data_IF_332560180031
#
_entry.id   IF_332560180031
#
_cell.length_a   1.000
_cell.length_b   1.000
_cell.length_c   1.000
_cell.angle_alpha   90.00
_cell.angle_beta   90.00
_cell.angle_gamma   90.00
#
_symmetry.space_group_name_H-M   'P 1'
#
loop_
_entity.id
_entity.type
_entity.pdbx_description
1 polymer ?
#
# COMPACT_ATOMS: atom_id res chain seq x y z
N UNK A 1 11.86 48.12 -5.73
CA UNK A 1 11.19 46.75 -5.88
C UNK A 1 9.82 47.58 -7.14
N UNK A 2 9.93 48.55 -7.47
CA UNK A 2 9.08 49.03 -8.39
C UNK A 2 9.52 49.04 -9.91
N UNK A 3 10.48 49.12 -9.94
CA UNK A 3 11.11 48.39 -11.42
C UNK A 3 10.84 46.93 -12.11
N UNK A 4 11.08 46.52 -11.32
CA UNK A 4 10.36 44.89 -11.84
C UNK A 4 9.46 44.55 -11.95
N UNK A 5 8.55 45.16 -11.25
CA UNK A 5 7.06 44.87 -10.82
C UNK A 5 6.51 45.65 -12.08
N UNK A 6 6.99 47.36 -13.18
CA UNK A 6 6.63 48.11 -13.94
C UNK A 6 7.07 47.12 -14.86
N UNK A 7 8.71 46.51 -15.19
CA UNK A 7 8.85 45.48 -16.29
C UNK A 7 7.92 44.08 -16.47
N UNK A 8 7.41 43.97 -15.52
CA UNK A 8 6.69 42.66 -15.50
C UNK A 8 5.32 42.92 -16.32
N UNK A 9 4.85 44.01 -15.88
CA UNK A 9 3.96 44.63 -16.50
C UNK A 9 3.82 45.18 -17.63
N UNK A 10 4.65 45.63 -17.99
CA UNK A 10 5.33 46.13 -19.74
C UNK A 10 5.55 44.84 -20.71
N UNK A 11 6.02 44.08 -20.12
CA UNK A 11 6.14 42.59 -20.82
C UNK A 11 4.13 42.00 -21.02
N UNK A 12 4.11 41.70 -19.78
CA UNK A 12 2.49 40.64 -19.96
C UNK A 12 1.59 41.80 -20.79
N UNK A 13 2.03 42.76 -21.17
CA UNK A 13 0.77 44.19 -21.93
C UNK A 13 1.42 43.37 -23.62
N UNK A 14 2.96 43.30 -23.65
CA UNK A 14 3.52 43.07 -24.88
C UNK A 14 3.79 41.85 -25.24
N UNK A 15 3.36 41.07 -24.50
CA UNK A 15 3.29 39.28 -25.02
C UNK A 15 2.47 38.53 -24.39
N UNK A 16 0.89 39.33 -24.14
CA UNK A 16 -0.04 38.45 -23.97
C UNK A 16 -0.21 37.74 -24.80
N UNK A 17 0.00 37.79 -26.29
CA UNK A 17 -1.14 37.09 -27.29
C UNK A 17 0.07 35.49 -27.17
N UNK A 18 1.27 35.58 -26.57
CA UNK A 18 1.59 33.80 -26.54
C UNK A 18 0.59 33.15 -25.59
N UNK A 19 -0.24 33.46 -25.08
CA UNK A 19 -1.07 32.24 -24.35
C UNK A 19 -1.83 31.93 -25.76
N UNK A 20 -2.35 32.05 -27.08
CA UNK A 20 -2.56 31.55 -28.22
C UNK A 20 -1.79 30.54 -28.74
N UNK A 21 -0.91 30.72 -28.79
CA UNK A 21 0.05 29.54 -29.26
C UNK A 21 0.30 28.57 -28.58
N UNK A 22 0.35 28.59 -26.90
CA UNK A 22 0.46 27.78 -25.92
C UNK A 22 -1.21 26.71 -25.59
N UNK A 23 -1.79 27.02 -25.70
CA UNK A 23 -3.28 26.85 -25.99
C UNK A 23 -4.01 26.09 -27.10
N UNK A 24 -2.98 26.99 -28.58
CA UNK A 24 -3.11 25.20 -30.27
C UNK A 24 -2.48 24.36 -29.56
N UNK A 25 -1.30 24.20 -28.74
CA UNK A 25 -0.58 23.04 -28.75
C UNK A 25 -1.26 22.46 -27.72
N UNK A 26 -1.36 22.88 -26.57
CA UNK A 26 -2.37 21.96 -25.38
C UNK A 26 -3.48 21.48 -26.54
N UNK A 27 -4.48 22.36 -27.42
CA UNK A 27 -5.66 21.75 -27.24
C UNK A 27 -5.60 20.61 -28.91
N UNK A 28 -4.47 20.88 -29.59
CA UNK A 28 -3.79 19.39 -30.16
C UNK A 28 -3.68 18.42 -29.64
N UNK A 29 -2.76 18.03 -28.37
CA UNK A 29 -2.62 16.95 -27.48
C UNK A 29 -3.45 16.12 -26.86
N UNK A 30 -4.33 17.04 -26.43
CA UNK A 30 -5.66 16.53 -25.92
C UNK A 30 -6.78 15.63 -26.46
N UNK A 31 -6.64 16.90 -27.92
CA UNK A 31 -7.73 15.91 -28.96
C UNK A 31 -6.70 14.26 -29.50
N UNK A 32 -5.70 14.38 -29.66
CA UNK A 32 -4.82 12.86 -29.94
C UNK A 32 -4.82 11.64 -28.45
N UNK A 33 -5.54 12.01 -27.97
CA UNK A 33 -5.47 11.10 -26.51
C UNK A 33 -6.74 10.34 -26.42
N UNK A 34 -8.06 11.53 -26.78
CA UNK A 34 -8.83 11.10 -26.54
C UNK A 34 -9.24 9.94 -28.42
N UNK A 35 -8.77 9.98 -28.87
CA UNK A 35 -8.64 9.24 -30.10
C UNK A 35 -7.97 8.20 -30.56
N UNK A 36 -7.10 7.81 -29.12
CA UNK A 36 -6.01 6.71 -29.20
C UNK A 36 -7.01 5.98 -27.96
N UNK A 37 -7.72 6.38 -27.21
CA UNK A 37 -8.60 5.88 -26.32
C UNK A 37 -9.40 5.32 -26.73
N UNK A 38 -10.32 5.90 -27.94
CA UNK A 38 -11.45 5.24 -28.49
C UNK A 38 -11.29 3.66 -29.27
N UNK A 39 -10.09 4.10 -30.07
CA UNK A 39 -9.50 2.33 -30.84
C UNK A 39 -9.38 1.18 -29.67
N UNK A 40 -8.69 1.57 -28.59
CA UNK A 40 -8.34 0.65 -27.64
C UNK A 40 -9.39 -0.24 -27.08
N UNK A 41 -10.75 1.13 -27.35
CA UNK A 41 -11.84 0.19 -26.71
C UNK A 41 -12.53 -0.58 -28.12
N UNK A 42 -12.82 -0.20 -29.03
CA UNK A 42 -13.48 -0.96 -30.46
C UNK A 42 -12.57 -2.51 -30.36
N UNK A 43 -10.94 -2.39 -30.48
CA UNK A 43 -10.33 -3.22 -30.27
C UNK A 43 -10.80 -4.43 -29.07
N UNK A 44 -11.16 -3.94 -27.94
CA UNK A 44 -11.66 -4.58 -26.68
C UNK A 44 -13.23 -5.17 -26.85
N UNK A 45 -13.77 -4.16 -27.94
CA UNK A 45 -15.07 -4.91 -28.01
C UNK A 45 -15.31 -6.18 -28.91
N UNK A 46 -14.55 -5.55 -30.26
CA UNK A 46 -14.33 -6.79 -31.16
C UNK A 46 -13.86 -8.05 -30.61
N UNK A 47 -12.43 -8.08 -30.19
CA UNK A 47 -12.17 -9.12 -29.66
C UNK A 47 -12.92 -10.02 -28.53
N UNK A 48 -14.22 -8.82 -27.90
CA UNK A 48 -15.27 -9.64 -26.75
C UNK A 48 -15.94 -10.60 -27.99
N UNK A 49 -16.49 -9.49 -28.78
CA UNK A 49 -17.42 -9.96 -29.91
C UNK A 49 -16.78 -11.39 -30.18
N UNK A 50 -15.72 -11.54 -31.03
CA UNK A 50 -15.10 -12.56 -31.34
C UNK A 50 -15.07 -14.08 -30.64
N UNK A 51 -14.37 -13.53 -29.11
CA UNK A 51 -14.46 -14.44 -28.45
C UNK A 51 -15.97 -14.81 -27.99
N UNK A 52 -16.69 -14.40 -28.09
CA UNK A 52 -18.17 -14.55 -27.91
C UNK A 52 -18.51 -15.59 -29.11
N UNK A 53 -18.67 -15.10 -30.03
CA UNK A 53 -18.77 -15.73 -31.34
C UNK A 53 -18.29 -17.06 -31.70
N UNK A 54 -16.69 -17.28 -30.89
CA UNK A 54 -16.17 -18.56 -30.74
C UNK A 54 -16.69 -19.63 -29.45
N UNK A 55 -17.00 -18.74 -28.84
CA UNK A 55 -17.37 -19.54 -27.50
C UNK A 55 -19.37 -20.16 -27.68
N UNK A 56 -19.97 -18.99 -28.65
CA UNK A 56 -21.00 -19.39 -29.05
C UNK A 56 -20.94 -20.66 -30.19
N UNK A 57 -19.74 -20.46 -30.99
CA UNK A 57 -19.67 -21.75 -32.01
C UNK A 57 -18.75 -22.73 -31.56
N UNK A 58 -18.32 -22.83 -30.25
CA UNK A 58 -17.53 -24.09 -29.06
C UNK A 58 -18.62 -24.46 -28.79
N UNK A 59 -20.02 -24.01 -28.38
CA UNK A 59 -21.12 -24.32 -27.35
C UNK A 59 -22.32 -25.18 -28.55
N UNK A 60 -22.24 -24.78 -29.51
CA UNK A 60 -22.40 -25.42 -30.92
C UNK A 60 -22.08 -26.79 -30.99
N UNK A 61 -20.76 -26.41 -31.42
CA UNK A 61 -19.55 -28.02 -31.60
C UNK A 61 -19.85 -28.75 -30.19
N UNK A 62 -20.01 -28.36 -29.36
CA UNK A 62 -20.41 -29.09 -27.90
C UNK A 62 -21.59 -29.55 -28.32
N UNK A 63 -22.93 -29.01 -28.90
CA UNK A 63 -23.76 -29.23 -28.37
C UNK A 63 -24.37 -30.46 -29.58
N UNK A 64 -23.22 -30.61 -30.63
CA UNK A 64 -23.03 -31.94 -31.46
C UNK A 64 -22.40 -33.26 -30.48
N UNK A 65 -21.38 -32.75 -30.15
CA UNK A 65 -20.33 -33.36 -29.15
C UNK A 65 -21.41 -33.96 -28.18
N UNK A 66 -22.42 -34.44 -27.63
CA UNK A 66 -22.92 -34.86 -26.35
C UNK A 66 -24.06 -33.53 -25.81
N UNK A 67 -24.87 -34.21 -26.12
CA UNK A 67 -26.36 -33.47 -24.90
C UNK A 67 -26.11 -33.62 -23.69
N UNK A 68 -25.17 -33.45 -22.77
CA UNK A 68 -25.53 -32.94 -21.59
C UNK A 68 -26.45 -31.39 -21.38
N UNK A 69 -27.32 -31.51 -20.91
CA UNK A 69 -28.59 -30.56 -20.71
C UNK A 69 -27.73 -29.47 -19.75
N UNK A 70 -28.63 -28.50 -19.15
CA UNK A 70 -28.05 -27.56 -18.58
C UNK A 70 -27.61 -28.13 -17.23
N UNK A 71 -26.44 -28.33 -16.94
CA UNK A 71 -25.55 -28.46 -16.02
C UNK A 71 -26.52 -26.89 -14.96
N UNK A 72 -27.66 -27.83 -13.98
CA UNK A 72 -27.95 -27.22 -12.77
C UNK A 72 -26.43 -27.61 -12.22
N UNK A 73 -25.46 -26.77 -12.21
CA UNK A 73 -24.42 -26.99 -10.91
C UNK A 73 -24.86 -27.53 -9.54
N UNK A 74 -24.57 -28.83 -9.71
CA UNK A 74 -25.54 -29.84 -7.94
C UNK A 74 -24.62 -29.12 -7.37
N UNK A 75 -24.84 -27.92 -6.66
CA UNK A 75 -24.62 -27.21 -5.34
C UNK A 75 -24.50 -28.11 -4.03
N UNK A 76 -24.89 -29.53 -4.47
CA UNK A 76 -24.93 -30.66 -3.51
C UNK A 76 -24.20 -31.68 -3.89
N UNK A 77 -23.22 -31.25 -4.88
CA UNK A 77 -21.67 -32.39 -5.09
C UNK A 77 -20.99 -31.67 -3.42
N UNK A 78 -20.87 -33.02 -2.21
CA UNK A 78 -20.33 -33.18 -1.29
C UNK A 78 -18.72 -33.00 -2.04
N UNK A 79 -18.46 -31.87 -1.54
CA UNK A 79 -17.16 -31.13 -1.39
C UNK A 79 -16.56 -31.71 -0.18
N UNK A 80 -15.14 -32.28 -0.17
CA UNK A 80 -14.82 -32.52 0.78
C UNK A 80 -14.88 -31.99 1.99
N UNK A 81 -15.66 -31.93 3.06
CA UNK A 81 -15.21 -31.12 4.39
C UNK A 81 -14.45 -30.06 4.66
N UNK A 82 -13.11 -30.98 4.55
CA UNK A 82 -11.87 -30.69 4.74
C UNK A 82 -11.07 -29.10 3.98
N UNK A 83 -11.65 -29.70 2.23
CA UNK A 83 -11.57 -28.32 1.39
C UNK A 83 -12.54 -27.64 1.11
N UNK A 84 -13.83 -27.41 1.81
CA UNK A 84 -14.52 -26.59 1.79
C UNK A 84 -14.04 -25.19 2.95
N UNK A 85 -13.67 -25.72 4.36
CA UNK A 85 -12.58 -25.35 5.23
C UNK A 85 -11.72 -24.34 4.86
N UNK A 86 -11.13 -24.94 3.61
CA UNK A 86 -9.81 -24.33 3.08
C UNK A 86 -10.11 -22.95 2.65
N UNK A 87 -11.17 -22.91 1.95
CA UNK A 87 -11.63 -22.09 0.89
C UNK A 87 -12.22 -20.76 1.77
N UNK A 88 -12.99 -21.24 3.23
CA UNK A 88 -13.62 -20.60 3.91
C UNK A 88 -12.20 -19.99 4.71
N UNK A 89 -11.20 -20.34 5.06
CA UNK A 89 -10.00 -19.70 5.60
C UNK A 89 -9.56 -18.68 4.55
N UNK A 90 -9.00 -19.52 3.45
CA UNK A 90 -8.93 -18.71 1.82
C UNK A 90 -9.43 -17.35 2.11
N UNK A 91 -10.93 -17.25 1.94
CA UNK A 91 -11.90 -16.05 2.09
C UNK A 91 -11.86 -15.31 3.50
N UNK A 92 -11.91 -15.60 4.54
CA UNK A 92 -11.94 -14.99 5.88
C UNK A 92 -10.15 -14.49 5.83
N UNK A 93 -9.21 -14.82 5.10
CA UNK A 93 -7.92 -14.33 5.20
C UNK A 93 -7.99 -13.35 3.86
N UNK A 94 -8.57 -13.07 3.40
CA UNK A 94 -8.22 -12.58 2.03
C UNK A 94 -9.19 -11.47 2.21
N UNK A 95 -10.34 -11.04 2.85
CA UNK A 95 -11.23 -10.29 3.66
C UNK A 95 -10.16 -9.71 4.73
N UNK A 96 -9.68 -10.17 5.78
CA UNK A 96 -8.58 -9.77 6.47
C UNK A 96 -7.38 -8.66 6.04
N UNK A 97 -6.93 -9.37 4.87
CA UNK A 97 -5.73 -8.63 4.59
C UNK A 97 -5.71 -7.20 3.64
N UNK A 98 -7.42 -7.49 3.34
CA UNK A 98 -7.76 -6.15 2.51
C UNK A 98 -8.69 -5.14 3.20
N UNK A 99 -8.95 -5.50 4.72
CA UNK A 99 -9.22 -4.57 5.90
C UNK A 99 -7.87 -4.21 6.49
N UNK A 100 -6.63 -5.08 6.53
CA UNK A 100 -4.90 -4.52 6.86
C UNK A 100 -5.08 -3.45 6.27
N UNK A 101 -5.06 -3.70 4.91
CA UNK A 101 -4.67 -2.36 3.80
C UNK A 101 -4.70 -1.26 4.46
N UNK A 102 -6.08 -1.07 4.88
CA UNK A 102 -6.70 0.20 5.20
C UNK A 102 -6.45 0.54 6.47
N UNK A 103 -5.59 -0.11 7.61
CA UNK A 103 -5.13 0.28 8.62
C UNK A 103 -3.28 0.05 8.76
N UNK A 104 -2.97 -0.49 7.67
CA UNK A 104 -1.41 -0.32 7.88
C UNK A 104 -0.97 0.19 6.57
N UNK A 105 -1.65 0.79 5.37
CA UNK A 105 -1.12 1.30 4.36
C UNK A 105 -1.76 3.23 4.63
N UNK A 106 -1.11 4.00 4.90
CA UNK A 106 -1.09 5.25 5.34
C UNK A 106 -1.69 6.13 4.17
N UNK A 107 -1.45 6.19 3.11
CA UNK A 107 -1.98 6.43 1.88
C UNK A 107 -4.04 5.89 1.93
N UNK A 108 -3.61 4.87 2.39
CA UNK A 108 -5.41 4.46 2.13
C UNK A 108 -6.19 4.98 3.32
N UNK A 109 -5.32 5.05 4.27
CA UNK A 109 -6.10 5.50 5.87
C UNK A 109 -6.36 7.24 5.63
N UNK A 110 -5.52 7.91 4.47
CA UNK A 110 -5.63 9.19 4.39
C UNK A 110 -6.98 9.69 3.15
N UNK A 111 -7.23 8.37 2.49
CA UNK A 111 -8.17 8.48 1.18
C UNK A 111 -9.16 8.16 1.71
N UNK A 112 -9.67 7.00 2.67
CA UNK A 112 -10.41 6.04 3.31
C UNK A 112 -10.63 6.32 4.75
N UNK A 113 -10.24 7.49 5.47
CA UNK A 113 -11.08 7.08 6.98
C UNK A 113 -11.56 7.12 7.53
N UNK A 114 -12.86 6.95 7.36
CA UNK A 114 -14.42 5.99 7.65
C UNK A 114 -13.79 4.89 8.23
N UNK A 115 -13.15 4.43 6.70
CA UNK A 115 -12.78 2.57 7.28
C UNK A 115 -12.17 2.00 8.49
N UNK A 116 -11.45 2.81 9.14
CA UNK A 116 -10.67 2.68 10.27
C UNK A 116 -11.53 3.59 11.67
N UNK A 117 -12.69 3.91 11.08
CA UNK A 117 -13.61 4.87 12.59
C UNK A 117 -14.48 3.68 12.60
N UNK A 118 -14.19 2.68 13.91
CA UNK A 118 -15.47 2.04 14.78
C UNK A 118 -16.85 2.83 14.83
N UNK A 119 -16.68 4.23 14.71
CA UNK A 119 -17.89 4.96 15.63
C UNK A 119 -19.33 4.81 14.25
N UNK A 120 -18.28 4.45 12.89
CA UNK A 120 -19.20 4.83 11.79
C UNK A 120 -20.06 3.32 11.63
N UNK A 121 -21.53 3.17 11.79
CA UNK A 121 -22.63 2.03 12.02
C UNK A 121 -22.23 0.93 10.73
N UNK A 122 -21.61 1.06 9.95
CA UNK A 122 -21.31 -0.42 8.92
C UNK A 122 -19.85 -0.53 9.71
N UNK A 123 -19.10 0.67 9.50
CA UNK A 123 -17.65 -0.78 10.25
C UNK A 123 -17.63 -1.22 11.62
N UNK A 124 -18.25 -0.51 12.23
CA UNK A 124 -18.75 -1.28 13.66
C UNK A 124 -19.51 -2.31 13.66
N UNK A 125 -20.52 -2.94 12.47
CA UNK A 125 -21.08 -4.32 12.38
C UNK A 125 -20.31 -5.25 11.33
N UNK A 126 -19.16 -4.38 10.39
CA UNK A 126 -18.21 -5.16 9.70
C UNK A 126 -16.92 -5.93 10.92
N UNK A 127 -16.80 -4.62 12.08
CA UNK A 127 -15.99 -5.54 12.88
C UNK A 127 -16.56 -6.45 13.74
N UNK A 128 -17.75 -6.17 13.91
CA UNK A 128 -18.75 -7.02 15.03
C UNK A 128 -19.21 -8.72 14.22
N UNK A 129 -18.79 -8.01 12.71
CA UNK A 129 -19.23 -9.42 11.87
C UNK A 129 -17.78 -10.38 11.71
N UNK A 130 -16.58 -9.43 11.92
CA UNK A 130 -14.93 -10.08 11.86
C UNK A 130 -15.13 -11.16 12.89
N UNK A 131 -15.45 -9.97 13.93
CA UNK A 131 -15.22 -10.98 15.67
C UNK A 131 -15.87 -12.10 15.60
N UNK A 132 -17.18 -12.10 15.16
CA UNK A 132 -17.81 -13.68 15.12
C UNK A 132 -17.25 -14.53 14.18
N UNK A 133 -16.84 -13.87 13.08
CA UNK A 133 -16.24 -15.00 12.15
C UNK A 133 -14.44 -15.69 12.84
N UNK A 134 -13.83 -14.61 13.36
CA UNK A 134 -12.12 -14.94 13.94
C UNK A 134 -12.77 -16.03 15.27
N UNK A 135 -13.96 -16.04 15.95
CA UNK A 135 -14.11 -16.84 17.01
C UNK A 135 -15.26 -18.25 16.76
N UNK A 136 -14.86 -18.30 15.86
CA UNK A 136 -15.97 -19.35 14.67
C UNK A 136 -15.00 -20.12 13.93
N UNK A 137 -13.94 -19.38 13.73
CA UNK A 137 -12.97 -20.51 12.93
C UNK A 137 -12.34 -21.57 13.86
N UNK A 138 -12.31 -22.39 12.90
CA UNK A 138 -11.70 -23.69 13.87
C UNK A 138 -9.98 -23.85 13.55
N UNK A 139 -9.25 -24.05 14.55
CA UNK A 139 -7.31 -23.92 14.49
C UNK A 139 -6.79 -24.78 12.92
N UNK A 140 -7.33 -25.56 12.39
CA UNK A 140 -6.42 -26.06 11.83
C UNK A 140 -8.01 -27.28 10.84
N UNK A 141 -8.04 -27.31 9.66
CA UNK A 141 -8.94 -27.91 8.50
C UNK A 141 -8.37 -29.19 8.74
N UNK A 142 -7.70 -29.86 8.95
CA UNK A 142 -7.76 -31.78 9.25
C UNK A 142 -8.29 -31.66 10.29
N UNK A 143 -8.86 -30.82 11.03
CA UNK A 143 -9.25 -31.04 12.56
C UNK A 143 -11.01 -31.79 12.45
N UNK A 144 -11.10 -32.41 13.74
CA UNK A 144 -12.38 -32.81 14.08
C UNK A 144 -13.61 -31.59 14.13
N UNK A 145 -13.81 -31.55 13.01
CA UNK A 145 -14.65 -30.46 13.09
C UNK A 145 -16.62 -30.70 13.14
N UNK A 146 -17.97 -30.48 13.50
CA UNK A 146 -19.11 -31.10 13.21
C UNK A 146 -19.50 -30.27 12.33
N UNK A 147 -20.48 -30.84 11.46
CA UNK A 147 -20.88 -30.25 10.34
C UNK A 147 -22.07 -28.95 10.64
N UNK A 148 -22.76 -28.91 12.02
CA UNK A 148 -22.84 -28.05 12.60
C UNK A 148 -21.71 -26.45 12.86
N UNK A 149 -20.58 -26.87 13.07
CA UNK A 149 -19.63 -25.70 13.10
C UNK A 149 -19.22 -25.57 11.76
N UNK A 150 -19.20 -26.37 10.64
CA UNK A 150 -18.84 -25.89 9.28
C UNK A 150 -19.71 -24.53 9.09
N UNK A 151 -21.03 -25.11 9.09
CA UNK A 151 -22.49 -24.58 8.35
C UNK A 151 -21.74 -22.96 9.38
N UNK A 152 -22.05 -22.74 10.55
CA UNK A 152 -21.92 -21.59 11.51
C UNK A 152 -20.55 -20.89 10.81
N UNK A 153 -19.83 -21.71 10.90
CA UNK A 153 -18.29 -20.44 10.19
C UNK A 153 -18.66 -19.87 8.79
N UNK A 154 -19.44 -21.01 8.04
CA UNK A 154 -19.70 -20.45 6.50
C UNK A 154 -20.39 -19.12 6.79
N UNK A 155 -21.31 -19.21 7.33
CA UNK A 155 -22.74 -18.51 7.26
C UNK A 155 -21.80 -17.05 8.06
N UNK A 156 -20.93 -17.22 9.30
CA UNK A 156 -20.07 -16.28 9.54
C UNK A 156 -19.29 -15.49 8.44
N UNK A 157 -18.74 -16.11 7.93
CA UNK A 157 -17.58 -15.59 7.30
C UNK A 157 -18.56 -14.96 5.89
N UNK A 158 -19.69 -15.72 5.37
CA UNK A 158 -20.23 -14.88 4.56
C UNK A 158 -20.98 -13.32 4.90
N UNK A 159 -21.32 -13.55 6.31
CA UNK A 159 -21.69 -12.25 6.43
C UNK A 159 -20.84 -11.37 6.82
N UNK A 160 -19.34 -11.47 7.10
CA UNK A 160 -17.91 -10.95 7.45
C UNK A 160 -17.86 -10.32 6.00
N UNK A 161 -17.85 -11.16 4.80
CA UNK A 161 -17.44 -10.74 3.62
C UNK A 161 -18.65 -9.65 3.11
N UNK A 162 -19.85 -9.61 3.07
CA UNK A 162 -21.27 -8.61 3.06
C UNK A 162 -20.86 -7.55 3.60
N UNK A 163 -20.53 -7.91 5.03
CA UNK A 163 -20.43 -6.32 5.73
C UNK A 163 -19.09 -5.87 5.45
N UNK A 164 -17.97 -6.38 5.10
CA UNK A 164 -16.70 -5.64 4.91
C UNK A 164 -16.68 -4.98 3.24
N UNK A 165 -17.50 -5.30 2.17
CA UNK A 165 -17.86 -4.91 0.85
C UNK A 165 -19.13 -3.58 0.94
N UNK A 166 -20.00 -3.62 2.04
CA UNK A 166 -21.04 -2.37 2.50
C UNK A 166 -20.19 -1.27 2.90
N UNK A 167 -19.41 -1.52 4.06
CA UNK A 167 -18.82 -0.72 4.89
C UNK A 167 -17.62 -0.34 3.80
N UNK A 168 -16.59 -1.15 2.90
CA UNK A 168 -16.22 -0.27 2.35
C UNK A 168 -16.61 1.01 1.39
N UNK A 169 -18.21 0.25 0.43
CA UNK A 169 -18.61 1.07 -0.57
C UNK A 169 -18.53 2.59 -0.34
N UNK A 170 -19.35 2.12 1.36
CA UNK A 170 -19.52 3.47 2.32
C UNK A 170 -18.55 4.56 2.68
N UNK A 171 -17.78 4.12 2.89
CA UNK A 171 -16.09 4.57 3.10
C UNK A 171 -15.41 5.49 1.43
N UNK A 172 -15.81 4.65 0.33
CA UNK A 172 -15.68 5.13 -0.31
C UNK A 172 -16.44 6.10 -0.98
N UNK A 173 -17.83 6.48 -0.70
CA UNK A 173 -18.29 7.16 -1.06
C UNK A 173 -18.43 8.61 0.12
N UNK A 174 -18.15 8.40 1.31
CA UNK A 174 -18.10 9.48 2.23
C UNK A 174 -16.76 9.67 2.26
N UNK A 175 -15.44 9.53 1.51
CA UNK A 175 -14.10 9.64 1.51
C UNK A 175 -13.71 10.76 2.71
N UNK A 176 -13.24 11.89 2.56
CA UNK A 176 -13.14 13.47 3.45
C UNK A 176 -14.40 13.87 3.79
N UNK A 177 -15.54 13.32 2.80
CA UNK A 177 -16.92 14.37 3.19
C UNK A 177 -16.82 14.78 5.11
N UNK A 178 -17.09 13.69 5.65
CA UNK A 178 -17.21 14.36 7.41
C UNK A 178 -16.18 15.48 7.64
N UNK A 179 -15.33 15.77 6.80
CA UNK A 179 -14.16 16.82 7.46
C UNK A 179 -14.79 18.05 7.54
N UNK A 180 -14.28 18.91 7.83
CA UNK A 180 -14.44 20.29 7.44
C UNK A 180 -13.96 20.56 6.16
N UNK A 181 -13.71 22.04 5.44
CA UNK A 181 -12.64 22.36 4.20
C UNK A 181 -11.03 22.68 4.83
N UNK A 182 -10.89 23.07 5.84
CA UNK A 182 -9.77 23.33 6.17
C UNK A 182 -8.64 21.90 6.58
N UNK A 183 -9.35 21.20 7.27
CA UNK A 183 -9.12 20.05 7.76
C UNK A 183 -9.38 19.07 6.26
N UNK A 184 -10.03 19.22 5.40
CA UNK A 184 -9.54 18.53 4.41
C UNK A 184 -8.45 18.92 3.47
N UNK A 185 -7.78 20.14 3.47
CA UNK A 185 -6.83 20.71 2.92
C UNK A 185 -5.56 20.31 3.45
N UNK A 186 -5.49 20.05 4.73
CA UNK A 186 -4.64 19.06 5.63
C UNK A 186 -4.12 18.10 5.29
N UNK A 187 -5.26 17.36 5.00
CA UNK A 187 -5.32 15.92 4.31
C UNK A 187 -4.68 15.63 2.96
N UNK A 188 -5.29 16.57 1.93
CA UNK A 188 -4.20 16.90 0.48
C UNK A 188 -2.95 17.01 0.86
N UNK A 189 -2.34 18.14 1.52
CA UNK A 189 -1.14 18.41 1.46
C UNK A 189 -0.51 17.10 2.33
N UNK A 190 -1.16 16.70 3.68
CA UNK A 190 -0.45 14.69 3.72
C UNK A 190 -0.50 13.92 2.87
N UNK A 191 -1.47 14.36 1.51
CA UNK A 191 -1.40 13.16 0.74
C UNK A 191 -0.37 13.53 -0.06
N UNK A 192 0.02 14.49 -0.65
CA UNK A 192 1.00 15.19 -1.15
C UNK A 192 2.45 14.82 -0.71
N UNK A 193 2.68 15.13 0.53
CA UNK A 193 4.16 15.23 1.11
C UNK A 193 4.15 13.65 1.52
N UNK A 194 3.03 12.52 1.63
CA UNK A 194 3.18 11.09 1.62
C UNK A 194 4.03 10.71 0.24
N UNK A 195 3.63 11.13 -0.80
CA UNK A 195 4.39 10.40 -2.22
C UNK A 195 5.41 11.24 -2.06
N UNK A 196 5.93 12.31 -1.68
CA UNK A 196 7.46 12.40 -1.57
C UNK A 196 8.34 11.82 -0.65
N UNK A 197 7.15 10.96 0.31
CA UNK A 197 8.27 10.62 1.83
C UNK A 197 8.53 8.91 0.96
N UNK A 198 7.35 8.69 0.09
CA UNK A 198 7.83 7.20 -0.16
C UNK A 198 8.56 7.27 -1.27
N UNK A 199 8.90 8.51 -2.10
CA UNK A 199 9.66 8.60 -3.44
C UNK A 199 11.02 7.83 -3.50
N UNK A 200 11.18 6.94 -4.48
CA UNK A 200 12.93 6.40 -3.86
C UNK A 200 13.65 6.86 -4.89
N UNK A 201 13.14 7.70 -5.49
CA UNK A 201 14.31 9.19 -6.53
C UNK A 201 14.37 10.39 -5.83
N UNK A 202 13.72 10.36 -4.81
CA UNK A 202 13.79 11.59 -3.67
C UNK A 202 15.53 11.28 -2.53
N UNK A 203 16.07 12.47 -2.43
CA UNK A 203 16.72 12.15 -1.64
C UNK A 203 16.32 11.74 -0.07
N UNK A 204 16.96 10.89 0.77
CA UNK A 204 16.63 10.33 2.14
C UNK A 204 16.72 11.40 2.55
N UNK A 205 17.12 12.29 2.66
CA UNK A 205 17.00 13.87 3.74
C UNK A 205 15.32 14.37 3.74
N UNK A 206 15.25 14.48 2.14
CA UNK A 206 14.16 15.04 1.72
C UNK A 206 12.52 14.28 1.92
N UNK A 207 13.40 12.71 1.70
CA UNK A 207 11.76 12.06 2.72
C UNK A 207 11.74 12.10 4.07
N UNK A 208 12.39 11.89 4.98
CA UNK A 208 12.65 11.99 6.20
C UNK A 208 11.71 13.68 6.59
N UNK A 209 11.98 14.51 6.04
CA UNK A 209 11.63 15.96 6.19
C UNK A 209 9.73 15.55 5.98
N UNK A 210 9.49 15.17 4.69
CA UNK A 210 8.35 14.64 4.53
C UNK A 210 7.52 13.47 4.93
N UNK A 211 8.39 12.93 5.49
CA UNK A 211 7.55 11.94 6.32
C UNK A 211 7.25 12.51 7.95
N UNK A 212 8.16 13.44 8.24
CA UNK A 212 7.70 14.53 9.56
C UNK A 212 6.32 15.20 9.61
N UNK A 213 6.58 15.70 8.54
CA UNK A 213 5.35 16.84 8.14
C UNK A 213 4.24 16.03 7.91
N UNK A 214 4.24 14.81 7.10
CA UNK A 214 3.07 13.83 7.04
C UNK A 214 2.58 13.77 8.49
N UNK A 215 3.03 13.59 9.48
CA UNK A 215 2.48 13.09 10.77
C UNK A 215 2.22 14.17 11.54
N UNK A 216 2.99 15.52 11.28
CA UNK A 216 2.65 17.30 12.07
C UNK A 216 1.21 17.37 11.14
N UNK A 217 0.84 16.57 9.73
CA UNK A 217 -0.51 17.11 8.81
C UNK A 217 -1.71 16.31 9.49
N UNK A 218 -1.15 15.12 9.81
CA UNK A 218 -2.56 14.10 10.10
C UNK A 218 -2.63 14.33 11.97
N UNK A 219 -1.81 14.82 12.70
CA UNK A 219 -2.26 14.87 14.18
C UNK A 219 -3.08 15.39 14.06
N UNK A 220 -3.94 15.22 15.60
CA UNK A 220 -5.43 15.64 15.53
C UNK A 220 -6.43 15.32 14.59
N UNK A 221 -6.22 14.79 13.30
CA UNK A 221 -7.21 14.49 12.22
C UNK A 221 -7.59 12.62 12.09
N UNK A 222 -6.52 12.48 11.85
CA UNK A 222 -6.35 10.72 12.10
C UNK A 222 -5.43 10.21 12.69
N UNK A 223 -5.53 8.94 13.64
CA UNK A 223 -5.02 8.40 14.63
C UNK A 223 -4.51 7.48 13.70
N UNK A 224 -2.93 7.40 13.55
CA UNK A 224 -2.32 6.58 13.72
C UNK A 224 -2.13 5.03 14.09
N UNK A 225 -2.05 3.98 13.94
CA UNK A 225 -1.66 3.13 14.39
C UNK A 225 -0.03 2.65 14.41
N UNK A 226 0.67 2.38 15.77
CA UNK A 226 1.96 2.00 15.69
C UNK A 226 2.51 1.79 14.46
N UNK A 227 1.65 0.69 14.11
CA UNK A 227 2.13 -0.52 12.62
C UNK A 227 1.59 0.47 11.62
N UNK A 228 1.14 1.20 11.58
CA UNK A 228 1.04 2.36 10.30
C UNK A 228 2.41 2.83 10.24
N UNK A 229 3.03 3.63 11.53
CA UNK A 229 3.77 4.09 11.30
C UNK A 229 5.50 3.39 11.38
N UNK A 230 5.49 2.39 11.97
CA UNK A 230 6.65 1.59 11.40
C UNK A 230 6.71 0.85 10.09
N UNK A 231 5.52 0.50 9.52
CA UNK A 231 5.16 0.61 7.79
C UNK A 231 6.23 1.35 7.46
N UNK A 232 5.45 2.50 7.56
CA UNK A 232 6.01 3.85 6.72
C UNK A 232 7.21 3.99 7.18
N UNK A 233 7.56 4.07 8.41
CA UNK A 233 9.37 4.39 8.24
C UNK A 233 10.15 3.54 7.79
N UNK A 234 9.79 2.22 7.80
CA UNK A 234 10.37 1.37 7.18
C UNK A 234 10.29 1.57 5.55
N UNK A 235 9.66 2.02 4.53
CA UNK A 235 9.60 2.60 3.70
C UNK A 235 10.67 4.00 3.49
N UNK A 236 10.08 4.36 4.01
CA UNK A 236 10.98 5.87 3.99
C UNK A 236 12.13 5.73 4.57
N UNK A 237 13.14 4.87 4.80
CA UNK A 237 14.25 4.53 5.18
C UNK A 237 14.92 3.40 4.10
N UNK A 238 14.41 2.80 3.29
CA UNK A 238 14.29 1.88 2.20
C UNK A 238 15.47 2.37 1.54
N UNK A 239 16.89 2.88 1.75
CA UNK A 239 17.65 3.31 0.86
C UNK A 239 19.46 3.17 1.82
N UNK A 240 19.59 1.41 1.28
CA UNK A 240 20.97 1.32 1.47
C UNK A 240 21.19 0.39 0.58
N UNK A 241 22.04 0.90 -0.84
CA UNK A 241 22.58 -0.15 -2.03
C UNK A 241 23.39 -0.66 -1.36
N UNK A 242 22.92 -2.28 -1.17
CA UNK A 242 24.23 -3.17 -1.51
C UNK A 242 24.89 -3.06 -2.17
N UNK A 243 26.32 -3.19 -2.49
CA UNK A 243 27.44 -3.10 -3.37
C UNK A 243 27.60 -1.34 -4.25
N UNK A 244 28.63 -0.85 -3.43
CA UNK A 244 29.95 -0.80 -4.45
C UNK A 244 30.76 -1.08 -3.44
N UNK A 245 31.17 -2.02 -3.09
CA UNK A 245 32.77 -2.81 -2.64
C UNK A 245 33.29 -2.15 -4.61
N UNK A 246 33.95 -1.36 -4.41
CA UNK A 246 34.46 -0.95 -4.68
C UNK A 246 36.48 -1.18 -4.74
N UNK A 247 36.59 -2.86 -4.84
CA UNK A 247 38.17 -3.13 -4.72
C UNK A 247 38.68 -1.88 -5.24
N UNK A 248 39.58 -1.60 -4.22
CA UNK A 248 40.98 -0.95 -4.29
C UNK A 248 42.04 -1.85 -3.98
N UNK A 249 42.18 -2.55 -4.96
CA UNK A 249 43.44 -3.33 -5.27
C UNK A 249 44.59 -2.20 -6.10
N UNK A 250 44.89 -1.46 -5.14
CA UNK A 250 46.04 -0.85 -5.21
C UNK A 250 47.18 -1.62 -6.01
N UNK A 251 47.05 -1.92 -7.46
CA UNK A 251 48.67 -2.72 -7.29
C UNK A 251 49.52 -1.76 -6.97
N UNK A 252 50.93 -2.07 -6.58
CA UNK A 252 52.22 -1.39 -6.29
C UNK A 252 53.22 -2.53 -5.95
N UNK A 253 53.45 -2.49 -6.96
CA UNK A 253 55.01 -2.64 -7.52
C UNK A 253 56.18 -3.36 -6.02
N UNK A 254 56.50 -4.63 -5.96
CA UNK A 254 58.10 -4.59 -5.09
C UNK A 254 58.72 -3.95 -5.78
N UNK A 255 60.17 -3.94 -5.54
CA UNK A 255 61.16 -5.00 -5.23
C UNK A 255 61.84 -4.93 -3.65
N UNK A 256 62.65 -6.35 -3.65
CA UNK A 256 63.72 -6.74 -3.02
C UNK A 256 64.57 -5.50 -2.84
N UNK A 257 64.99 -5.47 -1.33
CA UNK A 257 66.15 -5.68 -0.76
C UNK A 257 66.42 -5.84 0.70
N UNK A 258 66.15 -6.80 2.03
CA UNK A 258 67.14 -6.99 3.06
C UNK A 258 68.11 -5.99 4.14
N UNK A 259 67.34 -6.08 5.22
CA UNK A 259 68.15 -6.20 6.03
C UNK A 259 67.88 -5.83 7.66
N UNK A 260 67.44 -6.67 8.50
CA UNK A 260 67.52 -6.93 10.06
C UNK A 260 69.19 -6.42 10.62
N UNK A 261 69.16 -6.52 11.53
CA UNK A 261 68.19 -6.54 13.10
C UNK A 261 68.72 -5.42 13.85
N UNK A 262 67.81 -5.67 15.21
CA UNK A 262 67.66 -5.21 16.69
C UNK A 262 68.12 -3.83 17.22
N UNK A 263 67.13 -3.80 17.82
CA UNK A 263 67.07 -3.41 19.40
C UNK A 263 65.71 -3.10 19.78
N UNK A 264 65.84 -3.94 21.47
CA UNK A 264 64.52 -4.16 22.25
C UNK A 264 64.14 -2.56 22.44
N UNK A 265 62.56 -2.58 23.30
CA UNK A 265 62.34 -2.20 24.37
C UNK A 265 60.92 -2.06 24.44
N UNK A 266 59.95 -2.58 25.32
CA UNK A 266 58.47 -2.67 26.42
C UNK A 266 58.83 -2.33 27.61
N UNK A 267 57.89 -1.49 28.10
CA UNK A 267 56.91 -2.01 28.74
C UNK A 267 56.02 -0.34 29.35
N UNK A 268 54.88 -0.39 29.44
CA UNK A 268 53.87 -1.37 29.59
C UNK A 268 52.29 -0.48 29.81
N UNK A 269 51.30 -1.10 29.21
CA UNK A 269 49.61 -0.59 29.36
C UNK A 269 49.25 0.12 30.46
N UNK A 270 48.36 0.71 30.87
CA UNK A 270 47.51 0.99 32.03
C UNK A 270 45.96 0.85 31.75
N UNK A 271 45.68 -0.30 33.27
CA UNK A 271 45.00 -1.22 33.68
C UNK A 271 43.52 0.44 33.50
N UNK A 272 42.25 -0.20 33.58
CA UNK A 272 41.22 0.62 33.81
C UNK A 272 41.02 0.55 35.58
N UNK A 273 41.16 1.54 36.00
CA UNK A 273 40.56 1.52 37.61
C UNK A 273 39.02 1.17 37.64
N UNK A 274 39.09 0.55 38.79
CA UNK A 274 37.73 0.15 39.09
C UNK A 274 37.54 1.11 40.55
N UNK A 275 36.10 1.39 40.61
CA UNK A 275 34.90 1.90 42.06
C UNK A 275 35.70 2.59 42.81
N UNK A 276 34.61 3.28 43.59
CA UNK A 276 33.47 2.07 44.00
C UNK A 276 31.90 3.50 44.06
N UNK A 277 31.18 1.80 44.32
CA UNK A 277 29.68 1.91 44.43
C UNK A 277 29.88 2.75 46.18
N UNK A 278 28.46 4.08 46.10
CA UNK A 278 28.27 4.53 47.07
C UNK A 278 27.47 4.08 48.02
N UNK A 279 26.78 3.68 48.87
CA UNK A 279 26.56 3.30 49.89
C UNK A 279 25.31 3.97 50.01
N UNK A 280 24.28 3.31 50.30
CA UNK A 280 22.80 3.23 51.29
C UNK A 280 23.02 4.08 52.62
N UNK A 281 22.27 5.47 52.86
CA UNK A 281 21.53 5.84 53.71
C UNK A 281 20.13 6.11 54.22
N UNK A 282 19.46 5.51 54.57
CA UNK A 282 18.52 5.11 55.24
C UNK A 282 17.89 6.09 55.79
N UNK A 283 16.53 7.03 55.88
CA UNK A 283 15.66 7.59 56.83
C UNK A 283 14.10 7.89 56.44
#
# INVERSE_FOLDING_TARGET
MDEFIQGFWAFAGNYWWLVFPIMGIAGGAAKSWERAAKRRHERRLETLRVKAEIKTAQLEARGHAKRVGPAIVDTTASVAPNTLLERLFAEHDEITARWLDYELDVAKLIAFPAMSDGRQPLVAAFLRAKRTADALRPTTADGAVTEQQVSEYLDAVGAYAVAFEIAEKDARRLRDSTFTEPERKRLDRAQQLLKVAVDESATQAERNIAYKRVRDELDGLILLSDEAVQVLEKQVARELPASTGAASTTTGAAPDAASAPAASDTPPAPEPERMPLRKDETL
#
